data_IF_268247757461
#
_entry.id   IF_268247757461
#
_cell.length_a   1.000
_cell.length_b   1.000
_cell.length_c   1.000
_cell.angle_alpha   90.00
_cell.angle_beta   90.00
_cell.angle_gamma   90.00
#
_symmetry.space_group_name_H-M   'P 1'
#
loop_
_entity.id
_entity.type
_entity.pdbx_description
1 polymer ?
#
# COMPACT_ATOMS: atom_id res chain seq x y z
N UNK A 1 5.68 16.64 11.69
CA UNK A 1 5.53 15.52 12.69
C UNK A 1 4.41 14.37 11.60
N UNK A 2 5.12 12.80 12.05
CA UNK A 2 4.89 12.21 11.07
C UNK A 2 4.40 10.96 12.06
N UNK A 3 3.23 10.72 11.64
CA UNK A 3 2.06 9.13 12.22
C UNK A 3 2.83 8.18 12.16
N UNK A 4 2.92 7.64 13.18
CA UNK A 4 3.22 6.40 13.20
C UNK A 4 1.79 5.35 13.69
N UNK A 5 1.95 3.85 13.24
CA UNK A 5 0.13 3.16 13.05
C UNK A 5 -0.21 3.52 14.45
N UNK A 6 0.63 2.91 15.22
CA UNK A 6 0.23 2.98 17.06
C UNK A 6 -0.58 4.15 17.88
N UNK A 7 0.06 5.47 16.72
CA UNK A 7 -0.77 6.79 16.76
C UNK A 7 -1.81 7.01 16.33
N UNK A 8 -2.43 5.80 15.54
CA UNK A 8 -3.31 6.48 14.59
C UNK A 8 -5.00 6.04 15.43
N UNK A 9 -5.89 6.85 15.08
CA UNK A 9 -7.04 6.45 16.24
C UNK A 9 -7.24 4.82 15.94
N UNK A 10 -8.40 4.58 16.34
CA UNK A 10 -8.97 3.26 16.37
C UNK A 10 -9.51 2.42 15.48
N UNK A 11 -10.19 3.62 14.42
CA UNK A 11 -11.05 3.43 13.85
C UNK A 11 -10.36 2.90 12.13
N UNK A 12 -9.18 3.77 12.32
CA UNK A 12 -8.27 4.05 11.03
C UNK A 12 -6.62 3.00 10.95
N UNK A 13 -6.36 2.39 12.20
CA UNK A 13 -5.61 1.09 12.82
C UNK A 13 -6.61 0.12 11.94
N UNK A 14 -7.67 -0.27 12.65
CA UNK A 14 -8.68 -1.21 12.11
C UNK A 14 -9.00 -1.29 10.45
N UNK A 15 -8.99 -0.33 10.16
CA UNK A 15 -9.04 -0.31 8.73
C UNK A 15 -7.80 -1.02 7.64
N UNK A 16 -6.86 -0.27 8.73
CA UNK A 16 -5.33 -0.50 7.67
C UNK A 16 -5.10 -2.23 8.25
N UNK A 17 -5.29 -2.08 9.25
CA UNK A 17 -5.29 -3.76 9.69
C UNK A 17 -6.39 -4.71 8.88
N UNK A 18 -7.40 -5.05 8.71
CA UNK A 18 -8.36 -5.14 7.60
C UNK A 18 -7.76 -5.38 6.37
N UNK A 19 -6.99 -4.48 6.07
CA UNK A 19 -6.54 -4.43 4.61
C UNK A 19 -5.19 -4.98 4.68
N UNK A 20 -3.97 -4.94 5.46
CA UNK A 20 -2.90 -5.95 5.14
C UNK A 20 -2.98 -7.14 5.49
N UNK A 21 -3.66 -7.80 6.94
CA UNK A 21 -3.98 -8.88 7.08
C UNK A 21 -4.82 -9.46 5.75
N UNK A 22 -5.31 -9.09 5.16
CA UNK A 22 -6.46 -9.55 3.98
C UNK A 22 -4.87 -10.15 2.66
N UNK A 23 -3.85 -9.58 2.78
CA UNK A 23 -2.74 -9.73 2.14
C UNK A 23 -1.50 -10.44 3.01
N UNK A 24 -1.97 -10.75 4.13
CA UNK A 24 -0.75 -11.41 5.52
C UNK A 24 -0.02 -11.11 5.44
N UNK A 25 -0.03 -9.53 5.47
CA UNK A 25 1.02 -8.89 5.91
C UNK A 25 0.52 -8.40 7.80
N UNK A 26 1.65 -7.93 8.00
CA UNK A 26 1.74 -7.39 9.21
C UNK A 26 1.39 -5.87 9.01
N UNK A 27 0.63 -5.22 9.70
CA UNK A 27 0.03 -4.02 9.53
C UNK A 27 0.97 -2.82 10.03
N UNK A 28 1.98 -2.92 11.12
CA UNK A 28 2.57 -1.47 11.59
C UNK A 28 3.68 -2.03 10.58
N UNK A 29 3.93 -2.98 10.06
CA UNK A 29 5.85 -3.52 9.25
C UNK A 29 4.75 -2.63 7.77
N UNK A 30 3.98 -3.33 7.33
CA UNK A 30 3.21 -2.72 6.37
C UNK A 30 3.12 -1.07 5.99
N UNK A 31 2.79 -0.46 6.83
CA UNK A 31 2.25 1.22 7.54
C UNK A 31 3.35 1.61 7.18
N UNK A 32 4.58 1.08 7.64
CA UNK A 32 6.08 1.97 7.72
C UNK A 32 6.28 1.40 5.85
N UNK A 33 6.55 0.69 5.36
CA UNK A 33 7.00 0.26 4.35
C UNK A 33 6.12 0.92 3.16
N UNK A 34 5.20 1.06 3.11
CA UNK A 34 4.36 1.00 1.84
C UNK A 34 3.38 2.48 1.79
N UNK A 35 3.46 2.85 3.08
CA UNK A 35 2.45 4.21 2.94
C UNK A 35 4.01 5.30 3.12
N UNK A 36 4.17 6.54 1.27
CA UNK A 36 4.40 7.29 1.76
C UNK A 36 4.59 8.52 3.17
N UNK A 37 6.21 8.65 3.75
CA UNK A 37 6.01 9.39 4.96
C UNK A 37 5.41 11.33 4.15
N UNK A 38 5.26 11.45 3.28
CA UNK A 38 4.62 12.67 2.82
C UNK A 38 2.93 12.39 3.67
N UNK A 39 2.25 11.43 3.04
CA UNK A 39 1.25 10.70 3.48
C UNK A 39 1.16 10.99 4.90
N UNK A 40 1.96 10.06 5.64
CA UNK A 40 2.00 10.28 6.86
C UNK A 40 1.94 11.72 7.55
N UNK A 41 2.89 12.44 7.00
CA UNK A 41 2.97 13.62 7.57
C UNK A 41 1.45 14.30 7.70
N UNK A 42 0.98 14.12 7.17
CA UNK A 42 -0.15 14.87 6.71
C UNK A 42 -1.94 14.52 7.89
N UNK A 43 -1.70 13.14 8.22
CA UNK A 43 -2.46 12.86 9.59
C UNK A 43 -3.64 11.65 9.31
N UNK A 44 -4.10 10.85 9.70
CA UNK A 44 -5.16 10.07 9.82
C UNK A 44 -5.73 9.94 8.65
N UNK A 45 -7.00 11.10 8.17
CA UNK A 45 -7.44 11.32 7.28
C UNK A 45 -6.74 11.34 6.03
N UNK A 46 -5.60 11.83 5.98
CA UNK A 46 -5.09 11.68 4.87
C UNK A 46 -4.09 10.17 4.01
N UNK A 47 -3.91 9.84 5.42
CA UNK A 47 -3.49 7.99 5.55
C UNK A 47 -4.90 7.28 4.86
N UNK A 48 -5.68 7.41 5.76
CA UNK A 48 -7.21 6.54 4.97
C UNK A 48 -7.92 7.17 3.12
N UNK A 49 -7.60 8.61 2.97
CA UNK A 49 -7.83 9.06 1.56
C UNK A 49 -6.72 8.48 0.80
N UNK A 50 -5.59 8.34 0.94
CA UNK A 50 -4.54 8.04 -0.07
C UNK A 50 -4.62 6.47 -0.05
N UNK A 51 -4.87 5.34 0.69
CA UNK A 51 -5.04 3.83 1.18
C UNK A 51 -6.35 3.56 0.14
N UNK A 52 -7.49 4.39 0.29
CA UNK A 52 -8.57 4.13 -0.35
C UNK A 52 -8.85 4.36 -2.24
N UNK A 53 -7.53 4.94 -2.29
CA UNK A 53 -7.56 4.51 -3.78
C UNK A 53 -6.30 4.21 -4.43
N UNK A 54 -5.73 3.14 -3.55
CA UNK A 54 -4.62 2.43 -4.02
C UNK A 54 -5.19 0.92 -3.82
N UNK A 55 -4.62 -0.24 -4.44
CA UNK A 55 -4.37 -1.56 -4.60
C UNK A 55 -3.79 -2.00 -3.60
N UNK A 56 -3.00 -3.28 -3.08
CA UNK A 56 -2.17 -3.98 -2.57
C UNK A 56 -1.51 -5.03 -3.27
N UNK A 57 -1.12 -4.85 -4.26
CA UNK A 57 0.03 -5.93 -5.68
C UNK A 57 0.97 -6.68 -5.04
N UNK A 58 1.09 -7.92 -5.19
CA UNK A 58 1.90 -8.61 -5.54
C UNK A 58 2.90 -8.92 -6.87
N UNK A 59 4.35 -8.68 -6.64
CA UNK A 59 5.10 -8.56 -7.64
C UNK A 59 4.88 -9.98 -8.34
N UNK A 60 5.45 -11.18 -7.17
CA UNK A 60 4.73 -12.45 -7.55
C UNK A 60 3.67 -12.79 -6.98
N UNK A 61 2.67 -13.26 -7.75
CA UNK A 61 1.52 -13.51 -7.43
C UNK A 61 1.06 -14.93 -6.30
N UNK A 62 0.09 -14.54 -5.50
CA UNK A 62 0.01 -15.19 -3.72
C UNK A 62 -0.76 -17.07 -4.72
N UNK A 63 -0.96 -16.82 -6.16
CA UNK A 63 -1.82 -18.07 -6.09
C UNK A 63 -0.43 -19.06 -6.75
N UNK A 64 0.46 -18.50 -6.86
CA UNK A 64 1.69 -19.05 -7.93
C UNK A 64 3.33 -19.15 -7.08
N UNK A 65 2.81 -18.10 -6.22
CA UNK A 65 3.74 -18.14 -5.04
C UNK A 65 3.40 -17.76 -3.34
N UNK A 66 2.64 -18.81 -3.02
CA UNK A 66 2.01 -18.72 -1.59
C UNK A 66 3.19 -18.33 -0.79
N UNK A 67 4.53 -18.44 -0.42
CA UNK A 67 5.66 -18.35 -0.02
C UNK A 67 5.84 -16.93 0.37
N UNK A 68 5.79 -16.27 -0.85
CA UNK A 68 5.76 -14.99 -0.50
C UNK A 68 4.82 -14.16 -0.53
N UNK A 69 4.14 -14.16 0.07
CA UNK A 69 2.77 -13.57 0.09
C UNK A 69 2.51 -12.61 1.60
N UNK A 70 3.63 -12.72 2.45
CA UNK A 70 3.67 -12.18 3.65
C UNK A 70 4.87 -11.37 3.24
N UNK A 71 5.83 -11.13 2.47
CA UNK A 71 6.89 -10.33 2.04
C UNK A 71 6.91 -9.50 1.78
N UNK A 72 6.91 -8.23 2.34
CA UNK A 72 7.30 -6.52 2.25
C UNK A 72 7.55 -6.38 0.79
N UNK A 73 8.74 -6.90 0.41
CA UNK A 73 9.44 -6.76 -0.75
C UNK A 73 8.72 -7.39 -1.79
N UNK A 74 8.41 -8.54 -1.98
CA UNK A 74 6.95 -8.79 -2.95
C UNK A 74 5.54 -7.59 -2.77
N UNK A 75 5.59 -7.08 -2.48
CA UNK A 75 4.66 -6.02 -2.41
C UNK A 75 4.59 -4.56 -2.44
N UNK A 76 3.74 -3.95 -3.62
CA UNK A 76 3.50 -2.59 -3.61
C UNK A 76 2.12 -1.98 -4.12
N UNK A 77 2.02 -0.60 -3.96
CA UNK A 77 0.62 -0.25 -3.86
C UNK A 77 0.74 0.41 -5.27
N UNK A 78 -0.38 0.19 -6.17
CA UNK A 78 -0.88 0.58 -7.50
C UNK A 78 -2.01 1.22 -7.46
N UNK A 79 -2.48 1.75 -8.33
CA UNK A 79 -4.22 2.29 -9.08
C UNK A 79 -4.89 0.35 -8.89
N UNK A 80 -6.28 0.34 -8.73
CA UNK A 80 -6.77 -0.76 -8.54
C UNK A 80 -7.05 -0.94 -10.24
N UNK A 81 -7.37 -0.21 -11.19
CA UNK A 81 -7.32 -0.32 -12.38
C UNK A 81 -6.27 -1.09 -12.90
N UNK A 82 -5.57 -0.96 -13.02
CA UNK A 82 -3.95 -1.21 -13.04
C UNK A 82 -3.72 -2.58 -12.59
N UNK A 83 -3.48 -2.72 -11.30
CA UNK A 83 -4.04 -4.15 -10.85
C UNK A 83 -4.71 -5.05 -11.43
N UNK A 84 -6.25 -4.53 -11.15
CA UNK A 84 -7.15 -5.06 -12.11
C UNK A 84 -7.07 -6.01 -13.42
N UNK A 85 -6.46 -5.28 -14.39
CA UNK A 85 -5.80 -4.93 -15.97
C UNK A 85 -4.33 -6.45 -15.97
N UNK A 86 -3.86 -6.00 -14.10
CA UNK A 86 -2.73 -7.33 -14.35
C UNK A 86 -3.37 -8.48 -14.25
N UNK A 87 -4.17 -8.64 -13.23
CA UNK A 87 -4.95 -10.13 -12.67
C UNK A 87 -3.64 -10.72 -11.78
N UNK A 88 -3.35 -12.22 -12.26
CA UNK A 88 -2.77 -12.90 -11.61
C UNK A 88 -1.17 -13.28 -12.33
N UNK A 89 -0.73 -11.61 -13.41
CA UNK A 89 0.65 -12.07 -13.88
C UNK A 89 1.76 -11.39 -12.85
N UNK A 90 2.82 -12.01 -13.05
CA UNK A 90 3.63 -11.09 -12.51
C UNK A 90 4.18 -9.88 -12.70
N UNK A 91 4.66 -9.01 -11.92
CA UNK A 91 4.79 -7.57 -12.33
C UNK A 91 5.93 -7.60 -12.70
N UNK A 92 6.00 -6.44 -13.90
CA UNK A 92 7.70 -6.54 -14.32
C UNK A 92 7.90 -5.24 -13.27
N UNK A 93 9.21 -4.85 -13.30
CA UNK A 93 10.18 -4.02 -12.38
C UNK A 93 9.60 -2.86 -13.35
N UNK A 94 8.99 -2.35 -14.57
CA UNK A 94 8.53 -0.69 -15.16
C UNK A 94 7.34 -0.62 -14.54
N UNK A 95 6.17 -1.85 -14.41
CA UNK A 95 5.22 -1.48 -13.85
C UNK A 95 5.41 -1.04 -12.28
N UNK A 96 6.15 -1.66 -11.39
CA UNK A 96 5.89 -1.37 -10.07
C UNK A 96 6.77 -0.36 -10.03
N UNK A 97 8.28 0.19 -11.03
CA UNK A 97 8.68 1.65 -11.55
C UNK A 97 7.02 2.54 -11.35
N UNK A 98 6.71 2.45 -12.36
CA UNK A 98 5.27 3.19 -12.53
C UNK A 98 4.64 3.69 -11.45
N UNK A 99 4.22 2.26 -10.84
CA UNK A 99 3.33 2.73 -9.75
C UNK A 99 3.77 3.38 -8.47
N UNK A 100 5.08 3.43 -8.26
CA UNK A 100 5.95 3.87 -7.25
C UNK A 100 6.02 5.37 -7.54
N UNK A 101 6.40 5.60 -8.83
CA UNK A 101 5.80 7.37 -9.25
C UNK A 101 5.02 8.01 -8.89
N UNK A 102 3.74 6.72 -9.73
CA UNK A 102 2.22 7.32 -9.80
C UNK A 102 2.14 7.50 -8.08
N UNK A 103 2.43 6.85 -7.06
CA UNK A 103 1.83 7.16 -5.68
C UNK A 103 2.73 8.04 -4.81
N UNK A 104 3.77 8.48 -5.84
CA UNK A 104 4.85 9.40 -5.30
C UNK A 104 3.94 10.95 -5.72
N UNK A 105 3.29 10.20 -6.83
CA UNK A 105 2.65 12.15 -7.12
C UNK A 105 1.34 12.21 -6.86
N UNK A 106 0.33 11.11 -6.28
CA UNK A 106 -0.93 11.16 -5.63
C UNK A 106 -0.09 11.74 -4.17
N UNK A 107 0.86 11.29 -3.42
CA UNK A 107 0.66 11.89 -2.13
C UNK A 107 1.09 13.54 -2.22
N UNK A 108 1.78 13.73 -3.27
CA UNK A 108 1.80 14.90 -3.36
C UNK A 108 0.48 15.95 -3.85
N UNK A 109 -0.09 15.04 -4.52
CA UNK A 109 -1.67 15.76 -4.94
C UNK A 109 -2.70 16.43 -3.76
N UNK A 110 -2.55 14.96 -2.37
CA UNK A 110 -3.07 15.34 -1.56
C UNK A 110 -2.53 16.80 -0.49
N UNK A 111 -1.31 17.02 -0.73
CA UNK A 111 -1.01 18.22 0.00
C UNK A 111 -1.26 19.81 -0.78
N UNK A 112 -1.93 19.82 -1.89
CA UNK A 112 -2.38 21.32 -2.83
C UNK A 112 -3.93 21.84 -2.06
#
# INVERSE_FOLDING_TARGET
MTWHYDDLPPEEQTYLDQRFTAHGLDPELAYDYLIPDVVKAQGPDAIEAFMRQKDISHIYPQSDYPELADQLNNVFLEDPDLNAARGDRLATPDEVWAAHQDNLADAWELFG
#
